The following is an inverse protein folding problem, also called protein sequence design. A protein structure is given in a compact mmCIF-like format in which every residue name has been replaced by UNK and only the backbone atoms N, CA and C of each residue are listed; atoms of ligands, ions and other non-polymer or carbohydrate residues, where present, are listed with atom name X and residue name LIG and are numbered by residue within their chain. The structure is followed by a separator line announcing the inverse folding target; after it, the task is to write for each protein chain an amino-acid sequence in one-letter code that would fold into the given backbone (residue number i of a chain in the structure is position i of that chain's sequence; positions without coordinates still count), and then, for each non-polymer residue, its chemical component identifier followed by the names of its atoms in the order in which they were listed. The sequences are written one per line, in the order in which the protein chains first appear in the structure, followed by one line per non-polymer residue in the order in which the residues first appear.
data_IF_121005024280
#
_entry.id   IF_121005024280
#
_cell.length_a   1.000
_cell.length_b   1.000
_cell.length_c   1.000
_cell.angle_alpha   90.00
_cell.angle_beta   90.00
_cell.angle_gamma   90.00
#
_symmetry.space_group_name_H-M   'P 1'
#
loop_
_entity.id
_entity.type
_entity.pdbx_description
1 polymer ?
#
# COMPACT_ATOMS: atom_id res chain seq x y z
N UNK A 1 -4.83 20.28 -0.36
CA UNK A 1 -5.47 21.06 -1.96
C UNK A 1 -7.04 21.10 -1.78
N UNK A 2 -7.75 21.41 -1.42
CA UNK A 2 -9.20 21.97 -1.73
C UNK A 2 -9.76 21.89 -3.12
N UNK A 3 -9.28 22.62 -3.70
CA UNK A 3 -9.59 22.90 -5.32
C UNK A 3 -9.31 21.61 -5.88
N UNK A 4 -8.23 20.71 -5.96
CA UNK A 4 -8.17 19.51 -6.51
C UNK A 4 -9.45 18.44 -6.03
N UNK A 5 -9.69 18.16 -4.98
CA UNK A 5 -10.87 17.75 -4.37
C UNK A 5 -12.17 18.16 -4.41
N UNK A 6 -12.40 19.20 -4.94
CA UNK A 6 -13.59 19.65 -5.33
C UNK A 6 -13.78 19.38 -6.92
N UNK A 7 -12.58 19.82 -7.53
CA UNK A 7 -13.16 19.39 -9.13
C UNK A 7 -12.93 17.49 -9.00
N UNK A 8 -12.29 17.00 -8.13
CA UNK A 8 -12.69 15.55 -8.34
C UNK A 8 -14.28 15.11 -8.36
N UNK A 9 -14.85 15.71 -6.72
CA UNK A 9 -16.36 15.65 -6.54
C UNK A 9 -17.52 15.79 -7.69
N UNK A 10 -16.53 16.91 -8.47
CA UNK A 10 -17.68 17.85 -8.84
C UNK A 10 -17.97 16.75 -9.90
N UNK A 11 -17.08 16.00 -10.29
CA UNK A 11 -17.06 15.05 -11.67
C UNK A 11 -17.81 13.68 -10.81
N UNK A 12 -17.72 13.48 -10.07
CA UNK A 12 -18.51 12.48 -9.49
C UNK A 12 -19.91 11.65 -9.86
N UNK A 13 -19.54 10.72 -10.78
CA UNK A 13 -21.06 10.29 -11.07
C UNK A 13 -22.41 9.46 -10.21
N UNK A 14 -22.83 10.62 -9.48
CA UNK A 14 -24.39 10.05 -8.82
C UNK A 14 -23.78 9.99 -7.46
N UNK A 15 -25.13 10.44 -6.57
CA UNK A 15 -24.78 9.75 -5.22
C UNK A 15 -24.88 8.05 -4.81
N UNK A 16 -23.82 7.75 -4.01
CA UNK A 16 -22.83 6.62 -3.64
C UNK A 16 -21.86 6.02 -3.95
N UNK A 17 -21.30 6.84 -5.29
CA UNK A 17 -20.10 6.77 -6.04
C UNK A 17 -18.99 6.48 -5.04
N UNK A 18 -18.34 5.09 -5.37
CA UNK A 18 -17.02 5.11 -4.43
C UNK A 18 -16.26 5.79 -4.54
N UNK A 19 -14.83 6.42 -3.48
CA UNK A 19 -14.24 7.37 -4.24
C UNK A 19 -13.12 6.59 -4.29
N UNK A 20 -12.37 6.29 -5.76
CA UNK A 20 -11.25 5.50 -6.03
C UNK A 20 -9.92 6.32 -6.56
N UNK A 21 -10.29 7.43 -6.67
CA UNK A 21 -8.98 8.29 -6.83
C UNK A 21 -8.62 9.11 -5.64
N UNK A 22 -7.62 9.24 -5.07
CA UNK A 22 -7.19 9.87 -4.15
C UNK A 22 -6.25 11.07 -4.80
N UNK A 23 -6.24 12.16 -4.91
CA UNK A 23 -5.23 13.11 -5.50
C UNK A 23 -4.45 13.17 -4.24
N UNK A 24 -3.16 13.33 -4.27
CA UNK A 24 -2.18 13.21 -3.45
C UNK A 24 -0.90 14.51 -4.11
N UNK A 25 -0.89 15.61 -3.45
CA UNK A 25 -0.06 16.85 -3.73
C UNK A 25 1.45 16.60 -2.88
N UNK A 26 2.24 16.18 -3.57
CA UNK A 26 3.34 15.94 -3.11
C UNK A 26 4.15 17.00 -2.84
N UNK A 27 4.36 17.15 -1.07
CA UNK A 27 5.27 18.26 -0.58
C UNK A 27 6.10 17.21 -0.03
N UNK A 28 7.36 18.15 0.09
CA UNK A 28 8.62 17.15 1.27
C UNK A 28 8.01 17.17 2.71
N UNK A 29 7.00 17.89 3.24
CA UNK A 29 6.02 17.17 4.70
C UNK A 29 5.74 16.30 4.33
N UNK A 30 4.46 16.05 2.95
CA UNK A 30 4.20 15.49 3.07
C UNK A 30 5.07 14.03 2.87
N UNK A 31 5.93 13.82 2.09
CA UNK A 31 6.70 12.76 1.77
C UNK A 31 7.55 12.31 3.40
N UNK A 32 7.99 13.36 3.73
CA UNK A 32 8.54 12.74 4.86
C UNK A 32 7.85 12.00 5.83
N UNK A 33 6.37 12.54 6.23
CA UNK A 33 5.34 11.38 6.92
C UNK A 33 4.83 10.55 6.35
N UNK A 34 4.92 10.53 5.12
CA UNK A 34 4.38 9.01 4.25
C UNK A 34 5.52 8.30 4.43
N UNK A 35 7.05 8.33 4.33
CA UNK A 35 7.92 7.87 4.55
C UNK A 35 8.17 7.00 6.01
N UNK A 36 8.29 7.96 7.13
CA UNK A 36 7.82 7.53 8.23
C UNK A 36 6.89 6.79 8.81
N UNK A 37 5.58 7.03 8.39
CA UNK A 37 4.87 5.98 8.29
C UNK A 37 4.64 4.67 7.86
N UNK A 38 5.16 5.28 6.53
CA UNK A 38 5.61 3.02 5.98
C UNK A 38 6.50 2.42 6.55
N UNK A 39 7.75 3.37 6.98
CA UNK A 39 8.62 2.73 7.98
C UNK A 39 7.98 2.13 9.06
N UNK A 40 7.31 2.50 10.31
CA UNK A 40 6.30 2.42 11.20
C UNK A 40 5.88 0.99 10.82
N UNK A 41 5.18 1.22 9.64
CA UNK A 41 4.67 0.28 8.94
C UNK A 41 5.56 -1.37 8.62
N UNK A 42 6.19 -1.17 8.26
CA UNK A 42 7.54 -2.75 8.74
C UNK A 42 7.60 -2.70 9.14
N UNK A 43 8.24 -1.89 10.54
CA UNK A 43 8.83 -2.19 11.83
C UNK A 43 7.75 -2.91 12.50
N UNK A 44 6.36 -2.59 12.42
CA UNK A 44 5.13 -3.42 13.10
C UNK A 44 5.38 -4.51 12.45
N UNK A 45 5.45 -4.84 11.32
CA UNK A 45 5.19 -6.25 10.67
C UNK A 45 3.78 -6.12 9.92
N UNK A 46 3.41 -4.82 9.74
CA UNK A 46 1.98 -4.91 9.17
C UNK A 46 1.88 -5.72 7.56
N UNK A 47 3.24 -5.56 7.15
CA UNK A 47 2.92 -5.93 5.69
C UNK A 47 3.70 -7.44 5.66
N UNK A 48 2.71 -8.51 4.62
CA UNK A 48 3.14 -9.23 4.37
C UNK A 48 3.92 -9.27 2.76
N UNK A 49 5.26 -9.64 3.15
CA UNK A 49 5.96 -10.03 1.40
C UNK A 49 5.42 -11.61 1.29
N UNK A 50 5.37 -11.54 -0.12
CA UNK A 50 5.49 -12.78 -1.48
C UNK A 50 6.99 -13.62 -0.52
N UNK A 51 7.20 -14.71 -0.99
CA UNK A 51 8.60 -15.27 -1.12
C UNK A 51 9.50 -14.61 -2.25
N UNK A 52 10.62 -14.55 -1.99
CA UNK A 52 11.67 -14.81 -2.89
C UNK A 52 11.51 -15.33 -4.38
N UNK A 53 11.30 -14.49 -5.41
CA UNK A 53 11.45 -15.03 -6.71
C UNK A 53 11.80 -16.26 -7.08
N UNK A 54 13.07 -16.40 -6.53
CA UNK A 54 14.09 -17.57 -6.76
C UNK A 54 13.19 -19.22 -6.43
N UNK A 55 12.55 -18.77 -5.34
CA UNK A 55 11.51 -20.31 -4.51
C UNK A 55 9.95 -19.65 -4.79
N UNK A 56 9.76 -19.08 -6.18
CA UNK A 56 8.00 -18.74 -6.79
C UNK A 56 8.03 -20.26 -7.06
N UNK A 57 8.77 -20.45 -8.23
CA UNK A 57 7.83 -21.47 -8.98
C UNK A 57 8.07 -23.05 -8.51
N UNK A 58 8.86 -23.30 -7.38
CA UNK A 58 8.46 -24.65 -6.31
C UNK A 58 7.36 -24.36 -5.82
N UNK A 59 7.47 -22.91 -4.87
CA UNK A 59 6.29 -22.95 -4.24
C UNK A 59 4.39 -22.85 -4.90
N UNK A 60 4.73 -22.18 -6.31
CA UNK A 60 3.74 -22.22 -7.22
C UNK A 60 2.77 -23.76 -7.29
N UNK A 61 3.88 -24.48 -8.16
CA UNK A 61 3.70 -25.70 -8.43
C UNK A 61 2.99 -26.55 -6.96
N UNK A 62 3.88 -26.45 -5.60
CA UNK A 62 3.12 -27.33 -4.78
C UNK A 62 1.69 -26.70 -3.84
N UNK A 63 1.66 -25.40 -4.26
CA UNK A 63 0.61 -24.66 -3.55
C UNK A 63 -0.74 -24.08 -4.40
N UNK A 64 -0.20 -24.07 -6.14
CA UNK A 64 -1.47 -23.24 -6.79
C UNK A 64 -1.77 -24.62 -8.20
N UNK A 65 -2.79 -25.13 -7.80
CA UNK A 65 -3.43 -26.05 -9.35
C UNK A 65 -3.54 -25.17 -10.17
N UNK A 66 -3.95 -24.46 -10.67
CA UNK A 66 -3.97 -23.54 -11.78
C UNK A 66 -2.87 -23.60 -12.78
N UNK A 67 -1.41 -22.62 -12.07
CA UNK A 67 -0.12 -22.73 -12.00
C UNK A 67 0.32 -24.32 -12.66
N UNK A 68 -0.24 -25.14 -11.98
CA UNK A 68 0.53 -26.47 -11.95
C UNK A 68 0.05 -27.24 -13.67
N UNK A 69 -1.44 -27.00 -14.02
CA UNK A 69 -2.24 -27.15 -14.75
C UNK A 69 -1.62 -26.62 -16.18
N UNK A 70 -1.29 -25.22 -16.33
CA UNK A 70 -0.60 -24.49 -17.08
C UNK A 70 0.78 -23.92 -17.34
N UNK A 71 1.44 -24.73 -16.21
CA UNK A 71 2.96 -25.01 -16.11
C UNK A 71 3.91 -24.88 -17.52
N UNK A 72 2.96 -25.68 -18.36
CA UNK A 72 3.91 -25.43 -20.01
C UNK A 72 3.55 -24.62 -20.74
N UNK A 73 2.71 -23.76 -20.48
CA UNK A 73 2.39 -22.27 -21.02
C UNK A 73 3.22 -20.88 -20.22
N UNK A 74 4.35 -20.42 -20.95
CA UNK A 74 4.95 -19.32 -21.03
C UNK A 74 4.52 -18.25 -20.26
N UNK A 75 3.14 -18.08 -21.16
CA UNK A 75 2.54 -16.68 -20.65
C UNK A 75 1.93 -16.46 -19.48
N UNK A 76 1.18 -17.59 -19.44
CA UNK A 76 0.55 -17.94 -17.94
C UNK A 76 2.10 -18.20 -16.92
N UNK A 77 2.72 -18.83 -17.09
CA UNK A 77 4.04 -18.88 -15.96
C UNK A 77 4.16 -17.40 -15.98
N UNK A 78 5.06 -16.79 -16.75
CA UNK A 78 5.20 -15.04 -16.38
C UNK A 78 4.35 -14.68 -16.06
N UNK A 79 2.85 -14.57 -15.84
CA UNK A 79 1.75 -14.11 -15.61
C UNK A 79 2.07 -14.24 -14.09
N UNK A 80 2.12 -15.24 -13.31
CA UNK A 80 2.28 -16.14 -12.00
C UNK A 80 3.80 -15.46 -11.35
N UNK A 81 4.25 -15.41 -12.27
CA UNK A 81 5.74 -15.32 -11.43
C UNK A 81 5.93 -13.68 -11.30
N UNK A 82 5.58 -13.12 -12.49
CA UNK A 82 5.44 -11.60 -12.41
C UNK A 82 5.91 -10.95 -10.86
N UNK A 83 4.71 -11.30 -9.97
CA UNK A 83 4.28 -10.82 -8.93
C UNK A 83 5.47 -11.05 -8.01
N UNK A 84 6.19 -12.18 -7.83
CA UNK A 84 6.96 -12.22 -7.19
C UNK A 84 8.15 -11.52 -7.79
N UNK A 85 8.72 -11.10 -8.95
CA UNK A 85 9.75 -10.79 -9.20
C UNK A 85 9.69 -8.74 -8.88
N UNK A 86 8.19 -8.46 -9.24
CA UNK A 86 7.68 -7.01 -8.65
C UNK A 86 8.23 -7.03 -7.14
N UNK A 87 7.46 -8.29 -6.32
CA UNK A 87 7.93 -7.92 -4.70
C UNK A 87 9.36 -7.75 -4.35
N UNK A 88 10.85 -8.99 -5.45
CA UNK A 88 12.01 -8.69 -4.89
C UNK A 88 12.45 -7.57 -5.75
N UNK A 89 12.20 -6.80 -6.49
CA UNK A 89 12.61 -5.65 -6.96
C UNK A 89 12.05 -4.28 -6.40
N UNK A 90 10.69 -4.03 -5.67
CA UNK A 90 10.57 -3.63 -4.70
C UNK A 90 11.65 -3.56 -3.11
N UNK A 91 12.32 -4.63 -2.96
CA UNK A 91 13.19 -4.99 -2.19
C UNK A 91 14.05 -4.35 -2.23
N UNK A 92 14.45 -4.48 -3.35
CA UNK A 92 15.72 -4.39 -3.76
C UNK A 92 15.38 -2.65 -3.70
N UNK A 93 14.56 -1.93 -3.79
CA UNK A 93 14.64 -0.55 -4.28
C UNK A 93 14.69 -0.57 -2.68
N UNK A 94 13.81 -0.77 -1.61
CA UNK A 94 14.18 -0.42 -0.21
C UNK A 94 15.56 -0.37 -0.01
N UNK A 95 16.22 -1.30 -0.25
CA UNK A 95 17.62 -1.46 0.49
C UNK A 95 18.49 -0.87 -0.53
N UNK A 96 18.44 -0.19 -1.18
CA UNK A 96 19.05 0.96 -2.14
C UNK A 96 18.47 2.19 -1.76
N UNK A 97 17.47 2.78 -0.91
CA UNK A 97 17.50 4.26 -0.76
C UNK A 97 18.62 4.74 0.49
N UNK A 98 18.91 5.81 -0.06
CA UNK A 98 20.06 6.27 0.88
C UNK A 98 18.92 7.55 1.89
N UNK A 99 18.95 7.40 2.86
CA UNK A 99 17.92 8.68 3.79
C UNK A 99 18.96 9.60 4.49
N UNK A 100 18.26 10.90 4.64
CA UNK A 100 18.88 11.80 4.42
C UNK A 100 18.24 12.82 5.15
N UNK A 101 18.45 13.80 6.17
CA UNK A 101 17.73 14.66 6.66
C UNK A 101 17.78 16.42 6.31
N UNK A 102 16.62 17.11 6.00
CA UNK A 102 16.90 18.19 5.32
C UNK A 102 15.92 19.09 6.09
N UNK A 103 16.49 20.09 6.67
CA UNK A 103 15.80 20.82 7.52
C UNK A 103 14.61 20.54 8.35
N UNK A 104 15.26 19.06 9.12
CA UNK A 104 14.46 18.07 9.91
C UNK A 104 13.30 17.43 9.22
N UNK A 105 13.23 17.59 8.07
CA UNK A 105 12.21 16.38 7.13
C UNK A 105 13.09 15.07 6.97
N UNK A 106 12.94 13.73 7.05
CA UNK A 106 13.08 12.98 6.12
C UNK A 106 13.66 13.03 4.60
N UNK A 107 14.27 13.07 4.07
CA UNK A 107 13.76 12.94 2.63
C UNK A 107 15.12 11.75 1.92
N UNK A 108 14.18 10.29 1.48
CA UNK A 108 14.67 9.51 0.45
C UNK A 108 15.24 9.73 -0.81
N UNK A 109 16.18 9.37 -1.36
CA UNK A 109 16.57 9.79 -2.40
C UNK A 109 17.00 7.76 -3.18
N UNK A 110 16.92 7.77 -4.77
CA UNK A 110 18.00 6.07 -4.61
C UNK A 110 19.49 6.53 -5.00
N UNK A 111 19.86 5.66 -4.77
CA UNK A 111 21.03 5.98 -5.33
C UNK A 111 21.16 6.00 -6.85
N UNK A 112 22.64 6.58 -7.27
CA UNK A 112 22.61 6.73 -8.68
C UNK A 112 22.71 5.27 -9.36
N UNK A 113 21.74 5.34 -10.66
CA UNK A 113 21.34 4.10 -11.40
C UNK A 113 20.35 3.32 -10.65
N UNK A 114 20.10 3.21 -9.77
CA UNK A 114 18.61 2.72 -9.17
C UNK A 114 17.61 3.64 -9.08
N UNK A 115 16.33 2.94 -9.70
CA UNK A 115 14.62 3.65 -9.01
C UNK A 115 14.38 3.84 -7.60
N UNK A 116 13.28 3.98 -7.45
CA UNK A 116 12.53 4.10 -6.20
C UNK A 116 10.87 4.23 -6.48
N UNK A 117 10.29 3.56 -7.75
CA UNK A 117 8.71 3.85 -8.06
C UNK A 117 8.02 3.07 -7.40
N UNK A 118 8.72 1.79 -7.25
CA UNK A 118 7.69 1.02 -6.54
C UNK A 118 7.46 1.42 -5.09
N UNK A 119 8.59 1.40 -5.08
CA UNK A 119 8.63 2.52 -2.83
C UNK A 119 7.91 3.31 -2.70
N UNK A 120 7.96 4.14 -3.35
CA UNK A 120 6.79 5.44 -4.06
C UNK A 120 5.40 5.17 -3.85
N UNK A 121 4.91 4.70 -4.99
CA UNK A 121 3.88 3.91 -5.44
C UNK A 121 3.17 2.94 -3.62
N UNK A 122 4.08 2.38 -3.39
CA UNK A 122 3.71 1.38 -2.24
C UNK A 122 3.62 2.31 -0.73
N UNK A 123 4.88 3.12 -0.69
CA UNK A 123 4.61 4.08 0.52
C UNK A 123 3.26 4.77 -0.04
N UNK A 124 2.97 5.58 -0.71
CA UNK A 124 1.75 6.35 -0.51
C UNK A 124 0.00 5.16 -0.61
N UNK A 125 -0.14 4.02 -1.24
CA UNK A 125 -0.54 3.35 -0.82
C UNK A 125 -1.19 2.96 0.39
N UNK A 126 0.55 2.78 1.33
CA UNK A 126 0.12 2.50 2.73
C UNK A 126 -0.65 4.07 3.39
N UNK A 127 0.25 5.40 3.04
CA UNK A 127 -0.93 6.32 3.43
C UNK A 127 -1.97 6.34 3.37
N UNK A 128 -2.45 5.82 2.20
CA UNK A 128 -4.05 6.07 2.17
C UNK A 128 -4.28 5.07 2.81
N UNK A 129 -4.28 3.70 2.78
CA UNK A 129 -4.93 2.80 3.55
C UNK A 129 -5.00 2.84 5.09
N UNK A 130 -3.67 3.88 5.68
CA UNK A 130 -3.45 4.09 7.45
C UNK A 130 -5.09 5.03 7.39
N UNK A 131 -5.20 6.10 6.20
CA UNK A 131 -6.58 7.13 6.53
C UNK A 131 -7.73 6.79 6.24
N UNK A 132 -7.91 5.72 5.72
CA UNK A 132 -9.52 4.58 5.45
C UNK A 132 -9.95 4.29 6.99
N UNK A 133 -8.92 3.36 7.33
CA UNK A 133 -8.70 3.06 8.82
C UNK A 133 -9.18 3.41 9.83
N UNK A 134 -8.43 4.80 10.32
CA UNK A 134 -8.77 5.94 10.80
C UNK A 134 -10.14 6.23 10.68
N UNK A 135 -10.52 6.41 9.52
CA UNK A 135 -11.61 6.86 9.45
C UNK A 135 -13.21 5.77 9.62
N UNK A 136 -12.91 4.68 8.98
CA UNK A 136 -13.53 3.48 9.28
C UNK A 136 -13.59 3.22 11.13
N UNK A 137 -12.45 3.16 11.96
CA UNK A 137 -12.29 3.09 13.04
C UNK A 137 -13.20 4.36 14.02
N UNK A 138 -13.11 5.84 13.13
CA UNK A 138 -13.84 6.66 13.39
C UNK A 138 -15.81 6.17 13.84
N UNK A 139 -15.81 5.91 12.85
CA UNK A 139 -17.63 5.51 12.28
C UNK A 139 -17.83 4.44 13.52
N UNK A 140 -16.93 3.50 13.63
CA UNK A 140 -17.27 1.90 14.61
C UNK A 140 -17.44 2.54 16.03
N UNK A 141 -16.27 3.76 16.03
CA UNK A 141 -16.38 4.25 17.33
C UNK A 141 -17.71 5.13 17.61
N UNK A 142 -18.03 5.19 16.98
CA UNK A 142 -19.50 6.84 17.08
C UNK A 142 -20.72 5.29 17.18
N UNK A 143 -20.78 4.35 16.37
CA UNK A 143 -21.59 3.56 16.74
C UNK A 143 -21.27 2.07 17.95
N UNK A 144 -20.40 2.23 18.33
CA UNK A 144 -20.13 1.46 19.98
C UNK A 144 -20.91 2.29 20.76
N UNK A 145 -20.44 3.76 20.73
CA UNK A 145 -21.02 4.41 21.58
C UNK A 145 -22.85 4.56 21.75
N UNK A 146 -23.19 4.54 20.17
CA UNK A 146 -24.86 4.63 20.36
C UNK A 146 -25.43 2.81 20.69
N UNK A 147 -24.65 2.23 20.09
CA UNK A 147 -25.05 0.62 21.27
C UNK A 147 -25.04 0.52 22.65
N UNK A 148 -23.66 1.22 23.34
CA UNK A 148 -24.05 1.38 24.66
C UNK A 148 -25.07 1.80 25.47
N UNK A 149 -25.59 3.20 24.00
CA UNK A 149 -26.69 3.45 25.01
C UNK A 149 -28.52 2.61 24.22
N UNK A 150 -28.30 2.19 23.34
CA UNK A 150 -28.87 0.82 23.30
C UNK A 150 -29.21 -0.24 24.22
N UNK A 151 -28.08 -0.70 24.62
CA UNK A 151 -28.08 -1.35 25.70
C UNK A 151 -27.37 -2.80 24.94
N UNK A 152 -26.75 -3.08 23.84
CA UNK A 152 -26.42 -3.95 23.08
C UNK A 152 -24.88 -4.19 23.51
N UNK A 153 -24.41 -4.86 24.05
CA UNK A 153 -22.82 -5.87 24.35
C UNK A 153 -22.69 -5.89 23.43
N UNK A 154 -21.64 -5.88 22.77
CA UNK A 154 -20.65 -6.13 21.72
C UNK A 154 -19.56 -6.72 21.80
N UNK A 155 -19.77 -8.33 22.20
CA UNK A 155 -18.40 -9.07 22.33
C UNK A 155 -17.22 -9.40 20.98
N UNK A 156 -16.39 -8.65 21.34
CA UNK A 156 -15.14 -8.26 20.05
C UNK A 156 -14.53 -9.81 21.02
#
# INVERSE_FOLDING_TARGET
DGKAREDLESRTLGLGALQVIFPISASQQLNSLISANFRSALQKKLWNFLIDENLAEEFLVKNNKEFMNDANDSETTARFLNTYVQTSLFINECVNLDLTIVNGLLKLDSKPGSYKDRYSAISYMNYVISHLDKSLLKEVGDYSADAEVLGITMVV
#
